data_IF_944527083581
#
_entry.id   IF_944527083581
#
_cell.length_a   1.000
_cell.length_b   1.000
_cell.length_c   1.000
_cell.angle_alpha   90.00
_cell.angle_beta   90.00
_cell.angle_gamma   90.00
#
_symmetry.space_group_name_H-M   'P 1'
#
loop_
_entity.id
_entity.type
_entity.pdbx_description
1 polymer ?
#
# COMPACT_ATOMS: atom_id res chain seq x y z
N UNK A 1 36.02 0.92 -16.39
CA UNK A 1 35.13 0.17 -16.38
C UNK A 1 34.78 0.27 -15.05
N UNK A 2 33.70 0.99 -14.22
CA UNK A 2 33.23 0.82 -12.75
C UNK A 2 32.69 -0.78 -12.26
N UNK A 3 33.35 -1.23 -11.44
CA UNK A 3 32.79 -2.40 -11.11
C UNK A 3 30.96 -2.10 -10.56
N UNK A 4 30.59 -2.42 -10.78
CA UNK A 4 29.09 -1.67 -9.66
C UNK A 4 29.50 -3.10 -9.13
N UNK A 5 29.15 -3.31 -7.57
CA UNK A 5 29.12 -4.03 -6.82
C UNK A 5 27.89 -4.94 -6.82
N UNK A 6 27.99 -6.40 -6.97
CA UNK A 6 26.53 -6.91 -6.89
C UNK A 6 25.61 -7.12 -5.46
N UNK A 7 24.48 -7.04 -5.53
CA UNK A 7 23.81 -7.02 -4.67
C UNK A 7 23.69 -8.03 -3.83
N UNK A 8 23.77 -7.61 -1.72
CA UNK A 8 23.81 -8.59 -1.07
C UNK A 8 22.72 -9.34 -1.29
N UNK A 9 22.62 -10.67 -0.77
CA UNK A 9 21.90 -11.38 -0.61
C UNK A 9 21.21 -10.98 0.62
N UNK A 10 21.28 -10.13 1.58
CA UNK A 10 20.63 -9.61 2.39
C UNK A 10 19.83 -8.74 1.87
N UNK A 11 20.52 -7.85 1.01
CA UNK A 11 19.31 -6.63 0.09
C UNK A 11 18.38 -7.29 -0.49
N UNK A 12 18.55 -8.21 -0.81
CA UNK A 12 17.32 -8.91 -1.88
C UNK A 12 16.25 -9.67 -0.70
N UNK A 13 16.78 -10.12 0.16
CA UNK A 13 16.28 -11.20 1.55
C UNK A 13 14.86 -10.19 1.76
N UNK A 14 15.67 -8.55 2.38
CA UNK A 14 14.94 -7.22 3.16
C UNK A 14 13.48 -7.22 1.55
N UNK A 15 13.70 -6.94 0.40
CA UNK A 15 12.90 -6.48 0.02
C UNK A 15 12.05 -7.58 -0.44
N UNK A 16 12.06 -8.69 -0.47
CA UNK A 16 11.16 -10.10 -0.58
C UNK A 16 10.52 -9.96 0.15
N UNK A 17 11.16 -9.65 1.73
CA UNK A 17 10.08 -9.88 3.08
C UNK A 17 9.06 -8.42 2.46
N UNK A 18 9.37 -6.88 2.41
CA UNK A 18 8.42 -6.38 1.75
C UNK A 18 7.25 -6.81 0.98
N UNK A 19 7.71 -7.34 -0.11
CA UNK A 19 6.45 -7.72 -1.00
C UNK A 19 5.58 -9.03 -0.09
N UNK A 20 6.25 -9.42 0.64
CA UNK A 20 5.27 -10.43 1.43
C UNK A 20 4.61 -10.01 2.01
N UNK A 21 4.93 -8.35 2.83
CA UNK A 21 4.06 -8.14 4.12
C UNK A 21 2.80 -7.41 3.01
N UNK A 22 3.45 -6.34 2.15
CA UNK A 22 2.63 -6.13 1.34
C UNK A 22 1.59 -6.98 0.73
N UNK A 23 1.71 -8.05 0.48
CA UNK A 23 1.19 -8.81 0.21
C UNK A 23 -0.27 -9.11 1.47
N UNK A 24 0.72 -9.31 2.60
CA UNK A 24 -0.43 -10.09 3.64
C UNK A 24 -1.09 -8.96 4.07
N UNK A 25 -0.63 -7.90 4.32
CA UNK A 25 -1.62 -6.85 4.55
C UNK A 25 -2.70 -6.58 3.94
N UNK A 26 -2.45 -6.39 2.30
CA UNK A 26 -3.79 -6.44 1.10
C UNK A 26 -4.47 -8.05 1.19
N UNK A 27 -3.90 -8.95 1.50
CA UNK A 27 -4.77 -10.33 1.97
C UNK A 27 -5.52 -10.21 2.75
N UNK A 28 -4.74 -9.44 4.08
CA UNK A 28 -5.66 -9.40 5.76
C UNK A 28 -7.08 -8.31 5.48
N UNK A 29 -7.03 -7.35 4.36
CA UNK A 29 -7.65 -6.40 4.25
C UNK A 29 -9.17 -7.23 3.30
N UNK A 30 -8.94 -8.06 2.34
CA UNK A 30 -9.72 -8.46 1.28
C UNK A 30 -10.87 -9.18 2.60
N UNK A 31 -9.80 -10.52 3.62
CA UNK A 31 -10.31 -11.01 4.56
C UNK A 31 -11.67 -10.31 5.00
N UNK A 32 -11.40 -9.01 5.21
CA UNK A 32 -12.38 -8.40 6.05
C UNK A 32 -13.26 -7.71 5.44
N UNK A 33 -13.38 -7.80 3.78
CA UNK A 33 -14.40 -6.77 3.13
C UNK A 33 -15.88 -7.55 3.61
N UNK A 34 -16.42 -8.83 3.87
CA UNK A 34 -17.64 -9.28 3.98
C UNK A 34 -18.21 -8.44 5.51
N UNK A 35 -17.02 -8.84 5.95
CA UNK A 35 -17.71 -8.16 8.02
C UNK A 35 -17.72 -6.47 7.77
N UNK A 36 -16.78 -5.85 7.27
CA UNK A 36 -16.69 -4.37 6.69
C UNK A 36 -18.22 -4.63 6.66
N UNK A 37 -18.87 -4.54 5.11
CA UNK A 37 -19.92 -4.54 4.10
C UNK A 37 -20.93 -5.00 5.30
N UNK A 38 -21.12 -6.16 5.88
CA UNK A 38 -22.46 -5.61 6.62
C UNK A 38 -22.56 -5.29 7.82
N UNK A 39 -21.42 -4.73 8.83
CA UNK A 39 -21.25 -4.01 9.65
C UNK A 39 -22.12 -2.39 9.31
N UNK A 40 -21.71 -1.97 7.73
CA UNK A 40 -22.01 -0.56 7.53
C UNK A 40 -23.33 -0.60 6.48
N UNK A 41 -23.67 -2.15 6.66
CA UNK A 41 -25.21 -2.54 5.94
C UNK A 41 -25.23 -1.94 4.27
N UNK A 42 -23.74 -2.47 3.91
CA UNK A 42 -23.64 -1.74 2.28
C UNK A 42 -24.41 -3.21 1.52
N UNK A 43 -25.00 -2.40 0.72
CA UNK A 43 -24.84 -3.42 -0.91
C UNK A 43 -23.82 -3.40 -1.55
N UNK A 44 -24.01 -5.05 -2.81
CA UNK A 44 -23.15 -5.06 -3.54
C UNK A 44 -22.60 -3.70 -4.54
N UNK A 45 -23.38 -3.25 -4.96
CA UNK A 45 -23.57 -2.28 -6.24
C UNK A 45 -22.84 -0.82 -5.31
N UNK A 46 -22.87 -0.65 -4.37
CA UNK A 46 -22.63 0.16 -3.11
C UNK A 46 -20.95 -0.30 -2.73
N UNK A 47 -21.05 -1.30 -2.25
CA UNK A 47 -19.12 -1.72 -2.16
C UNK A 47 -18.26 -1.79 -3.54
N UNK A 48 -18.80 -1.77 -4.66
CA UNK A 48 -18.21 -1.50 -5.61
C UNK A 48 -17.80 -0.36 -5.95
N UNK A 49 -18.61 1.12 -5.38
CA UNK A 49 -17.88 2.32 -5.13
C UNK A 49 -17.19 2.60 -3.98
N UNK A 50 -17.42 2.16 -2.67
CA UNK A 50 -16.28 2.21 -1.97
C UNK A 50 -15.26 1.69 -2.50
N UNK A 51 -14.76 0.62 -2.69
CA UNK A 51 -14.02 0.17 -3.30
C UNK A 51 -12.83 0.68 -4.17
N UNK A 52 -13.69 1.41 -5.18
CA UNK A 52 -13.80 2.49 -6.13
C UNK A 52 -12.88 3.27 -5.69
N UNK A 53 -12.87 4.38 -4.32
CA UNK A 53 -12.50 5.10 -3.59
C UNK A 53 -11.12 4.61 -3.29
N UNK A 54 -10.95 3.64 -3.09
CA UNK A 54 -9.61 2.73 -2.54
C UNK A 54 -8.45 2.90 -3.96
N UNK A 55 -9.26 2.44 -4.80
CA UNK A 55 -8.35 2.66 -5.85
C UNK A 55 -8.08 3.82 -6.65
N UNK A 56 -9.04 5.19 -6.57
CA UNK A 56 -8.95 6.60 -7.02
C UNK A 56 -7.51 6.95 -5.88
N UNK A 57 -7.75 6.33 -4.83
CA UNK A 57 -6.95 6.86 -3.68
C UNK A 57 -5.06 6.60 -3.94
N UNK A 58 -5.25 5.19 -4.51
CA UNK A 58 -3.73 4.39 -5.46
C UNK A 58 -3.39 5.29 -6.51
N UNK A 59 -4.34 6.06 -7.73
CA UNK A 59 -3.93 6.26 -8.56
C UNK A 59 -3.88 7.97 -8.67
N UNK A 60 -4.31 8.45 -7.71
CA UNK A 60 -3.44 9.94 -7.05
C UNK A 60 -2.41 10.23 -6.56
N UNK A 61 -2.10 8.86 -5.49
CA UNK A 61 -0.58 8.78 -5.15
C UNK A 61 0.17 8.28 -5.82
N UNK A 62 0.52 7.77 -7.34
CA UNK A 62 1.10 7.06 -8.18
C UNK A 62 2.46 8.44 -8.57
N UNK A 63 1.85 9.24 -9.03
CA UNK A 63 3.29 10.49 -9.14
C UNK A 63 3.80 10.92 -7.96
N UNK A 64 2.93 10.88 -6.76
CA UNK A 64 3.89 10.99 -5.47
C UNK A 64 4.47 9.84 -5.46
N UNK A 65 4.78 8.98 -5.16
CA UNK A 65 5.46 7.71 -5.11
C UNK A 65 6.42 7.72 -6.30
N UNK A 66 6.16 8.59 -7.15
CA UNK A 66 7.27 8.47 -8.55
C UNK A 66 8.42 9.69 -7.73
N UNK A 67 7.98 10.60 -7.62
CA UNK A 67 8.78 11.89 -7.04
C UNK A 67 9.47 11.73 -6.22
N UNK A 68 8.84 10.86 -4.56
CA UNK A 68 9.57 10.84 -3.37
C UNK A 68 10.13 9.71 -3.74
N UNK A 69 10.59 8.53 -4.46
CA UNK A 69 11.33 7.72 -4.79
C UNK A 69 12.80 8.71 -5.98
N UNK A 70 12.52 9.46 -6.47
CA UNK A 70 13.44 10.20 -6.94
C UNK A 70 13.97 11.41 -5.98
N UNK A 71 13.49 11.95 -5.32
CA UNK A 71 13.88 13.04 -4.57
C UNK A 71 14.66 12.07 -3.43
N UNK A 72 14.42 11.42 -2.41
CA UNK A 72 14.62 10.26 -1.34
C UNK A 72 15.22 9.25 -1.50
N UNK A 73 15.39 8.60 -2.70
CA UNK A 73 16.03 7.13 -2.99
C UNK A 73 14.89 6.30 -2.59
N UNK A 74 14.80 4.82 -2.80
CA UNK A 74 13.68 3.97 -3.59
C UNK A 74 13.88 3.30 -2.05
N UNK A 75 14.96 2.81 -1.10
CA UNK A 75 15.46 2.31 -0.31
C UNK A 75 14.93 2.58 1.14
N UNK A 76 14.82 4.05 1.66
CA UNK A 76 13.90 5.14 2.55
C UNK A 76 12.50 4.52 2.27
N UNK A 77 11.91 5.28 1.08
CA UNK A 77 10.66 5.24 0.83
C UNK A 77 9.68 3.99 0.91
N UNK A 78 10.47 2.94 0.37
CA UNK A 78 10.00 1.76 0.45
C UNK A 78 9.95 1.39 1.96
N UNK A 79 10.88 1.58 2.85
CA UNK A 79 11.07 1.10 4.54
C UNK A 79 9.71 2.42 5.17
N UNK A 80 9.68 3.11 4.82
CA UNK A 80 8.72 4.35 5.56
C UNK A 80 7.33 4.05 5.24
N UNK A 81 7.10 3.86 3.73
CA UNK A 81 5.98 3.09 2.72
C UNK A 81 5.38 2.10 3.90
N UNK A 82 6.12 0.96 4.03
CA UNK A 82 5.42 -0.19 4.49
C UNK A 82 5.20 -0.08 5.91
N UNK A 83 5.60 0.55 6.48
CA UNK A 83 5.44 1.26 7.92
C UNK A 83 3.84 1.99 8.16
N UNK A 84 3.56 2.71 7.34
CA UNK A 84 2.59 3.90 6.88
C UNK A 84 1.52 2.82 6.33
N UNK A 85 1.93 2.02 5.59
CA UNK A 85 1.06 0.94 4.87
C UNK A 85 0.37 0.44 6.09
N UNK A 86 1.23 -0.57 6.90
CA UNK A 86 1.00 -1.27 7.79
C UNK A 86 0.05 -0.62 9.03
N UNK A 87 0.32 0.55 9.57
CA UNK A 87 -0.41 1.79 10.25
C UNK A 87 -2.28 1.77 9.38
N UNK A 88 -2.24 2.08 8.38
CA UNK A 88 -3.45 2.16 7.84
C UNK A 88 -4.46 1.20 7.87
N UNK A 89 -3.74 0.16 7.50
CA UNK A 89 -4.47 -1.05 7.85
C UNK A 89 -5.82 -1.43 8.48
N UNK A 90 -5.50 -1.09 9.90
CA UNK A 90 -6.91 -0.71 10.88
C UNK A 90 -7.83 0.58 10.75
N UNK A 91 -7.80 1.37 9.90
CA UNK A 91 -8.24 2.36 10.18
C UNK A 91 -9.73 2.10 9.20
N UNK A 92 -10.13 1.53 7.92
CA UNK A 92 -11.01 0.94 7.54
C UNK A 92 -11.80 -0.23 8.22
N UNK A 93 -11.40 -1.01 9.39
CA UNK A 93 -11.97 -1.78 10.20
C UNK A 93 -12.48 -0.76 11.43
N UNK A 94 -11.87 0.41 11.71
CA UNK A 94 -12.16 1.52 13.08
C UNK A 94 -13.19 1.76 12.43
N UNK A 95 -13.75 2.15 10.66
CA UNK A 95 -14.72 2.80 10.60
C UNK A 95 -15.69 3.00 11.44
N UNK A 96 -16.70 4.10 11.66
CA UNK A 96 -17.84 4.57 12.39
C UNK A 96 -19.44 4.73 11.76
N UNK A 97 -18.88 5.41 10.09
CA UNK A 97 -19.81 5.17 9.15
C UNK A 97 -19.09 4.74 7.35
N UNK A 98 -19.79 4.62 6.83
CA UNK A 98 -19.66 4.84 5.17
C UNK A 98 -18.51 6.06 4.66
N UNK A 99 -18.97 6.87 5.39
CA UNK A 99 -17.59 8.48 5.32
C UNK A 99 -15.99 8.32 5.74
N UNK A 100 -16.30 7.63 6.51
CA UNK A 100 -15.07 7.19 7.60
C UNK A 100 -14.20 6.10 6.99
N UNK A 101 -15.02 5.36 6.42
CA UNK A 101 -14.62 3.99 5.57
C UNK A 101 -14.10 4.77 4.31
N UNK A 102 -14.65 5.42 3.98
CA UNK A 102 -14.37 5.89 1.99
C UNK A 102 -12.99 6.51 2.32
N UNK A 103 -12.64 7.78 3.29
CA UNK A 103 -11.20 8.24 3.37
C UNK A 103 -10.43 6.86 3.81
N UNK A 104 -10.76 6.37 4.57
CA UNK A 104 -9.58 5.25 5.13
C UNK A 104 -9.28 4.91 3.64
N UNK A 105 -9.95 4.53 2.91
CA UNK A 105 -9.59 3.18 1.59
C UNK A 105 -9.34 3.92 0.73
N UNK A 106 -9.68 5.38 0.70
CA UNK A 106 -8.59 6.23 -0.24
C UNK A 106 -6.60 6.32 0.41
N UNK A 107 -6.95 6.37 1.76
CA UNK A 107 -5.90 6.80 2.39
C UNK A 107 -5.18 5.35 2.19
N UNK A 108 -5.53 3.93 2.63
CA UNK A 108 -4.93 3.12 2.37
C UNK A 108 -4.28 2.54 0.85
N UNK A 109 -5.45 2.84 -0.45
CA UNK A 109 -5.06 3.07 -1.68
C UNK A 109 -3.73 3.37 -1.52
N UNK A 110 -3.53 4.62 -1.32
CA UNK A 110 -2.31 5.66 -1.58
C UNK A 110 -1.06 5.00 -1.09
N UNK A 111 -1.28 4.57 0.73
CA UNK A 111 0.00 4.01 0.90
C UNK A 111 0.08 2.74 0.16
N UNK A 112 -0.75 2.21 -0.02
CA UNK A 112 0.13 0.89 -0.88
C UNK A 112 0.31 1.69 -2.43
N UNK A 113 0.13 2.18 -2.94
CA UNK A 113 0.39 2.90 -4.53
C UNK A 113 1.96 3.58 -4.00
N UNK A 114 2.29 4.12 -2.91
CA UNK A 114 3.52 4.61 -2.71
C UNK A 114 4.53 3.49 -2.49
N UNK A 115 4.04 2.92 -1.20
CA UNK A 115 4.61 1.13 -1.22
C UNK A 115 5.01 0.65 -2.37
N UNK A 116 3.82 0.37 -3.37
CA UNK A 116 4.31 -0.36 -4.41
C UNK A 116 5.26 0.17 -5.30
N UNK A 117 5.16 1.78 -6.00
CA UNK A 117 5.98 2.38 -6.71
C UNK A 117 7.62 2.37 -6.20
N UNK A 118 7.71 2.29 -4.72
CA UNK A 118 8.96 2.28 -4.09
C UNK A 118 9.92 1.30 -3.81
N UNK A 119 8.80 0.13 -3.78
CA UNK A 119 9.59 -1.20 -3.58
C UNK A 119 10.15 -1.86 -4.89
N UNK A 120 8.72 -1.62 -5.89
CA UNK A 120 9.30 -2.31 -7.08
C UNK A 120 10.86 -1.11 -7.69
N UNK A 121 11.12 0.08 -7.59
CA UNK A 121 12.12 0.58 -7.88
C UNK A 121 13.42 0.33 -6.87
N UNK A 122 13.15 -0.06 -5.31
CA UNK A 122 13.94 -0.61 -4.60
C UNK A 122 14.26 -1.97 -5.50
N UNK A 123 13.46 -2.96 -5.93
CA UNK A 123 13.89 -4.68 -6.32
C UNK A 123 15.05 -4.38 -7.52
N UNK A 124 14.62 -3.07 -8.42
CA UNK A 124 15.46 -3.44 -9.37
C UNK A 124 17.25 -2.69 -9.15
N UNK A 125 17.19 -1.88 -7.69
CA UNK A 125 18.27 -1.77 -7.16
C UNK A 125 19.49 -2.82 -6.56
N UNK A 126 18.59 -3.99 -5.86
CA UNK A 126 19.31 -4.73 -5.31
C UNK A 126 19.11 -6.19 -6.12
#
# INVERSE_FOLDING_TARGET
MATIPLPSRRSRLAVATIFFVNGAVLASWVAHIPGVKERHGIGDGSLGLVLLFMALGAVLALPLGGWLVDRFGSRLITSLAALVFCLALPWPLLSRDVTCLVTALVLLGACNAVLDVSMNAQAVAV
#
